data_IF_697609561997
#
_entry.id   IF_697609561997
#
_cell.length_a   1.000
_cell.length_b   1.000
_cell.length_c   1.000
_cell.angle_alpha   90.00
_cell.angle_beta   90.00
_cell.angle_gamma   90.00
#
_symmetry.space_group_name_H-M   'P 1'
#
loop_
_entity.id
_entity.type
_entity.pdbx_description
1 polymer ?
#
# COMPACT_ATOMS: atom_id res chain seq x y z
N UNK A 1 9.61 -5.02 3.29
CA UNK A 1 9.40 -5.74 2.63
C UNK A 1 7.80 -5.21 1.14
N UNK A 2 7.47 -4.65 0.34
CA UNK A 2 6.86 -4.96 -0.68
C UNK A 2 6.23 -5.85 -1.19
N UNK A 3 5.54 -6.46 -1.16
CA UNK A 3 4.70 -7.69 -2.03
C UNK A 3 4.37 -7.48 -3.36
N UNK A 4 4.04 -8.36 -3.96
CA UNK A 4 2.95 -8.01 -5.27
C UNK A 4 1.74 -8.58 -4.98
N UNK A 5 1.18 -8.13 -6.50
CA UNK A 5 -0.74 -8.44 -6.16
C UNK A 5 -0.49 -10.40 -6.03
N UNK A 6 -0.84 -11.27 -5.13
CA UNK A 6 -1.23 -12.42 -5.03
C UNK A 6 0.46 -13.37 -5.14
N UNK A 7 1.40 -12.41 -4.42
CA UNK A 7 2.36 -12.49 -4.27
C UNK A 7 2.74 -13.02 -2.76
N UNK A 8 4.22 -13.08 -2.09
CA UNK A 8 4.50 -13.92 -0.62
C UNK A 8 3.50 -12.90 0.25
N UNK A 9 3.12 -12.04 0.29
CA UNK A 9 2.43 -11.42 1.57
C UNK A 9 0.85 -11.76 1.24
N UNK A 10 0.71 -12.37 0.37
CA UNK A 10 -0.90 -12.70 0.08
C UNK A 10 -2.10 -12.82 1.32
N UNK A 11 -1.59 -13.44 2.10
CA UNK A 11 -2.25 -13.79 3.19
C UNK A 11 -2.40 -13.14 4.07
N UNK A 12 -1.57 -11.51 4.28
CA UNK A 12 -1.73 -10.75 5.13
C UNK A 12 -3.02 -9.81 5.09
N UNK A 13 -3.57 -9.57 6.13
CA UNK A 13 -4.47 -8.27 5.60
C UNK A 13 -3.74 -6.42 6.25
N UNK A 14 -4.17 -5.52 5.42
CA UNK A 14 -3.38 -4.55 5.72
C UNK A 14 -3.25 -4.03 7.24
N UNK A 15 -4.37 -4.34 8.05
CA UNK A 15 -3.72 -4.21 9.70
C UNK A 15 -2.81 -4.71 10.01
N UNK A 16 -2.35 -5.93 9.74
CA UNK A 16 -1.59 -7.06 10.02
C UNK A 16 -0.02 -6.59 9.71
N UNK A 17 0.27 -6.30 8.34
CA UNK A 17 1.00 -5.60 7.64
C UNK A 17 1.60 -4.07 8.82
N UNK A 18 0.42 -3.44 8.86
CA UNK A 18 0.60 -2.05 9.53
C UNK A 18 1.22 -2.29 10.75
N UNK A 19 0.60 -3.18 11.49
CA UNK A 19 0.84 -3.20 12.78
C UNK A 19 2.22 -3.86 12.92
N UNK A 20 2.91 -5.07 11.97
CA UNK A 20 3.89 -4.79 11.79
C UNK A 20 4.89 -3.87 12.03
N UNK A 21 4.83 -2.84 10.62
CA UNK A 21 5.32 -1.62 10.55
C UNK A 21 5.44 -0.87 11.63
N UNK A 22 4.52 -0.49 12.31
CA UNK A 22 4.08 0.18 13.62
C UNK A 22 5.32 -0.27 14.57
N UNK A 23 5.13 -1.79 15.17
CA UNK A 23 5.72 -2.38 15.75
C UNK A 23 7.27 -2.05 15.66
N UNK A 24 8.30 -2.51 14.65
CA UNK A 24 9.15 -2.08 14.03
C UNK A 24 9.85 -0.39 13.88
N UNK A 25 8.48 0.59 14.16
CA UNK A 25 8.82 1.69 13.85
C UNK A 25 9.40 2.53 15.14
N UNK A 26 8.47 1.69 16.40
CA UNK A 26 8.57 1.94 17.58
C UNK A 26 9.63 1.37 18.20
N UNK A 27 10.20 0.72 17.95
CA UNK A 27 11.30 -0.29 18.82
C UNK A 27 12.43 0.50 18.26
N UNK A 28 12.58 0.71 16.95
CA UNK A 28 13.78 1.70 16.11
C UNK A 28 13.62 2.84 16.48
N UNK A 29 12.62 3.39 16.69
CA UNK A 29 12.88 4.61 17.67
C UNK A 29 13.31 5.09 19.25
N UNK A 30 13.14 3.76 19.80
CA UNK A 30 13.70 3.92 21.51
C UNK A 30 12.00 4.15 22.25
N UNK A 31 11.04 4.57 21.20
CA UNK A 31 9.77 4.33 21.73
C UNK A 31 8.43 3.59 22.33
N UNK A 32 8.35 3.36 23.67
CA UNK A 32 7.47 2.68 24.41
C UNK A 32 5.80 2.89 23.61
N UNK A 33 5.35 1.88 23.55
CA UNK A 33 4.01 2.01 23.16
C UNK A 33 2.95 2.52 24.00
N UNK A 34 3.30 2.79 25.46
CA UNK A 34 2.47 3.71 25.96
C UNK A 34 2.74 5.25 26.42
N UNK A 35 3.46 5.05 25.30
CA UNK A 35 4.23 6.35 25.24
C UNK A 35 3.37 7.20 23.68
N UNK A 36 2.21 6.42 22.88
CA UNK A 36 2.00 6.66 21.65
C UNK A 36 0.67 7.68 22.12
N UNK A 37 0.52 8.66 21.84
CA UNK A 37 -1.07 9.54 22.16
C UNK A 37 -1.52 9.19 21.00
N UNK A 38 -1.39 9.08 19.45
CA UNK A 38 -2.21 9.01 18.63
C UNK A 38 -1.76 7.98 17.32
N UNK A 39 -2.63 7.36 16.78
CA UNK A 39 -2.21 6.67 15.12
C UNK A 39 -2.82 7.09 14.08
N UNK A 40 -2.15 7.59 13.02
CA UNK A 40 -3.14 7.84 11.79
C UNK A 40 -2.24 7.00 11.21
N UNK A 41 -3.11 6.26 10.27
CA UNK A 41 -2.90 5.66 9.07
C UNK A 41 -3.62 5.18 8.01
N UNK A 42 -3.15 5.60 6.75
CA UNK A 42 -3.68 5.54 5.51
C UNK A 42 -4.07 4.16 5.20
N UNK A 43 -5.19 4.06 4.39
CA UNK A 43 -5.63 3.08 3.81
C UNK A 43 -6.82 3.63 2.49
N UNK A 44 -6.48 2.55 1.47
CA UNK A 44 -7.39 2.94 0.35
C UNK A 44 -8.65 2.03 0.23
N UNK A 45 -8.24 0.73 -0.22
CA UNK A 45 -9.41 -0.35 0.06
C UNK A 45 -9.32 -0.78 1.46
N UNK A 46 -10.77 -0.04 1.88
CA UNK A 46 -11.11 -0.08 3.58
C UNK A 46 -12.60 -1.41 3.21
N UNK A 47 -13.16 -1.88 2.12
CA UNK A 47 -14.29 -2.40 2.18
C UNK A 47 -13.74 -4.06 2.86
N UNK A 48 -14.63 -4.78 3.80
CA UNK A 48 -14.29 -5.85 4.19
C UNK A 48 -12.99 -5.89 5.20
N UNK A 49 -12.22 -4.76 5.40
CA UNK A 49 -11.18 -4.92 6.76
C UNK A 49 -11.46 -4.63 7.58
N UNK A 50 -13.05 -3.98 8.04
CA UNK A 50 -13.38 -4.33 9.73
C UNK A 50 -13.31 -3.03 9.79
N UNK A 51 -14.06 -2.80 11.26
CA UNK A 51 -13.60 -1.28 11.99
C UNK A 51 -12.74 -0.86 12.29
N UNK A 52 -12.36 0.37 11.56
CA UNK A 52 -11.17 1.33 11.69
C UNK A 52 -9.96 0.49 11.70
N UNK A 53 -9.56 0.60 10.56
CA UNK A 53 -7.86 -0.38 10.39
C UNK A 53 -6.89 -0.52 11.16
N UNK A 54 -6.69 1.51 10.85
CA UNK A 54 -5.89 1.82 11.90
C UNK A 54 -5.68 1.43 13.17
N UNK A 55 -6.91 1.11 14.00
CA UNK A 55 -7.01 0.81 15.50
C UNK A 55 -6.34 -0.46 15.18
N UNK A 56 -6.70 -1.26 14.60
CA UNK A 56 -6.12 -2.98 14.54
C UNK A 56 -4.96 -2.63 14.11
N UNK A 57 -4.44 -2.10 13.26
CA UNK A 57 -3.10 -1.69 13.37
C UNK A 57 -2.41 -1.40 14.63
N UNK A 58 -2.88 -0.68 14.88
CA UNK A 58 -2.36 0.01 16.32
C UNK A 58 -2.02 -1.14 17.50
N UNK A 59 -3.44 -1.64 17.54
CA UNK A 59 -3.12 -3.03 18.55
C UNK A 59 -2.17 -3.95 18.17
N UNK A 60 -2.11 -4.42 16.92
CA UNK A 60 -1.15 -5.57 16.35
C UNK A 60 0.34 -5.00 16.24
N UNK A 61 0.60 -3.58 16.30
CA UNK A 61 1.67 -2.96 16.92
C UNK A 61 2.05 -3.16 18.43
N UNK A 62 1.23 -3.24 19.47
CA UNK A 62 1.40 -3.33 20.84
C UNK A 62 0.78 -2.19 21.11
N UNK A 63 0.45 -1.04 20.67
CA UNK A 63 -0.36 -0.12 21.15
C UNK A 63 -1.44 -0.41 21.54
N UNK A 64 -1.60 0.24 23.13
CA UNK A 64 -3.18 -0.09 24.28
C UNK A 64 -4.14 0.32 22.88
N UNK A 65 -4.87 -0.73 23.82
CA UNK A 65 -6.65 0.19 23.96
C UNK A 65 -6.76 1.72 23.51
N UNK A 66 -6.40 2.04 24.44
CA UNK A 66 -6.85 3.74 24.88
C UNK A 66 -6.08 4.78 24.29
N UNK A 67 -5.44 4.28 23.34
CA UNK A 67 -4.84 5.41 22.50
C UNK A 67 -5.30 5.25 21.58
N UNK A 68 -6.25 6.50 20.57
CA UNK A 68 -6.77 6.76 19.51
C UNK A 68 -6.49 6.46 18.14
N UNK A 69 -6.90 6.05 17.66
CA UNK A 69 -6.74 6.07 16.07
C UNK A 69 -7.62 6.49 14.82
N UNK A 70 -7.03 6.73 13.75
CA UNK A 70 -7.79 7.38 12.77
C UNK A 70 -7.26 6.61 11.65
N UNK A 71 -8.23 5.69 10.85
CA UNK A 71 -7.86 5.65 9.75
C UNK A 71 -8.37 6.52 7.95
N UNK A 72 -7.18 6.94 7.45
CA UNK A 72 -7.67 8.05 6.49
C UNK A 72 -7.22 7.87 4.79
N UNK A 73 -7.86 8.01 3.94
CA UNK A 73 -8.41 8.14 2.55
C UNK A 73 -7.84 9.81 1.73
N UNK A 74 -6.90 9.44 1.15
CA UNK A 74 -6.62 10.36 0.59
C UNK A 74 -5.82 9.69 -1.44
N UNK A 75 -6.60 8.57 -1.65
CA UNK A 75 -5.85 7.68 -2.20
C UNK A 75 -4.60 7.35 -2.27
N UNK A 76 -3.22 7.17 -3.58
CA UNK A 76 -1.83 6.93 -3.19
C UNK A 76 -1.45 8.01 -2.04
N UNK A 77 -2.30 9.15 -2.21
CA UNK A 77 -0.89 10.31 -0.82
C UNK A 77 -1.83 9.51 0.56
N UNK A 78 -2.91 8.93 1.10
CA UNK A 78 -2.89 8.85 2.01
C UNK A 78 -1.77 8.53 3.45
N UNK A 79 -0.84 8.04 3.24
CA UNK A 79 0.30 7.86 4.22
C UNK A 79 1.10 9.55 4.28
N UNK A 80 1.08 9.87 3.41
CA UNK A 80 2.39 10.90 3.58
C UNK A 80 1.40 11.89 4.23
N UNK A 81 -0.05 11.77 3.52
CA UNK A 81 -1.33 12.57 4.65
C UNK A 81 -1.33 12.55 5.81
N UNK A 82 -1.38 11.13 6.55
CA UNK A 82 -1.33 10.69 7.70
C UNK A 82 -0.01 11.62 8.49
N UNK A 83 1.24 11.55 8.00
CA UNK A 83 2.48 12.25 8.72
C UNK A 83 2.32 13.59 8.69
N UNK A 84 1.84 14.21 7.32
CA UNK A 84 1.45 15.79 7.22
C UNK A 84 0.85 16.16 8.11
N UNK A 85 -0.46 15.38 8.84
CA UNK A 85 -1.82 15.97 9.81
C UNK A 85 -0.91 15.68 11.10
N UNK A 86 0.14 14.59 11.83
CA UNK A 86 0.79 14.17 12.85
C UNK A 86 1.99 14.88 12.51
N UNK A 87 2.46 15.98 11.83
CA UNK A 87 3.44 17.15 11.84
C UNK A 87 2.48 18.26 12.65
N UNK A 88 1.12 18.69 11.60
CA UNK A 88 0.38 19.84 12.29
C UNK A 88 -0.55 19.67 14.00
N UNK A 89 -0.62 18.44 14.18
CA UNK A 89 -1.08 17.90 15.79
C UNK A 89 0.25 17.91 16.43
N UNK A 90 1.44 18.02 15.84
CA UNK A 90 2.21 18.05 16.93
C UNK A 90 2.72 19.88 17.20
N UNK A 91 2.48 20.36 16.19
CA UNK A 91 2.88 21.48 15.78
C UNK A 91 1.87 22.26 16.63
N UNK A 92 0.46 21.84 16.62
CA UNK A 92 -0.81 22.50 17.34
C UNK A 92 -0.52 22.15 18.84
N UNK A 93 0.21 21.58 19.41
CA UNK A 93 0.56 20.72 21.05
C UNK A 93 -0.39 20.19 21.62
N UNK A 94 -1.76 19.21 20.84
CA UNK A 94 -2.51 18.34 20.29
C UNK A 94 -2.10 16.82 21.10
N UNK A 95 -0.78 16.85 20.81
CA UNK A 95 -0.41 15.49 20.93
C UNK A 95 1.52 15.94 20.76
N UNK A 96 1.95 14.75 21.98
CA UNK A 96 3.92 14.49 21.74
C UNK A 96 4.27 13.35 20.78
N UNK A 97 3.48 12.25 20.60
CA UNK A 97 3.75 11.16 19.88
C UNK A 97 2.91 10.79 19.39
N UNK A 98 3.01 10.96 17.57
CA UNK A 98 2.18 10.29 16.89
C UNK A 98 2.59 9.05 16.14
N UNK A 99 1.98 8.38 15.85
CA UNK A 99 2.43 6.76 14.90
C UNK A 99 2.01 7.40 13.50
N UNK A 100 2.76 7.52 12.28
CA UNK A 100 1.92 8.19 11.26
C UNK A 100 2.41 7.18 10.10
N UNK A 101 1.42 6.57 8.97
CA UNK A 101 1.93 5.92 7.84
C UNK A 101 0.76 5.49 7.01
N UNK A 102 1.07 4.29 6.34
CA UNK A 102 0.14 3.71 5.79
C UNK A 102 0.07 2.31 5.56
N UNK A 103 -0.66 1.30 5.20
CA UNK A 103 -1.03 -0.14 4.99
C UNK A 103 -1.89 -0.34 3.84
N UNK A 104 -1.32 -1.66 2.82
CA UNK A 104 -2.55 -1.80 1.90
C UNK A 104 -2.17 -3.74 1.71
N UNK A 105 -3.37 -4.35 1.50
CA UNK A 105 -3.52 -5.33 1.18
C UNK A 105 -4.47 -5.78 -0.31
N UNK A 106 -3.68 -5.18 -1.52
CA UNK A 106 -4.67 -5.16 -2.32
C UNK A 106 -5.28 -6.84 -2.84
N UNK A 107 -4.15 -7.77 -2.62
CA UNK A 107 -4.88 -8.94 -2.95
C UNK A 107 -5.79 -9.22 -1.72
N UNK A 108 -5.95 -8.59 -0.84
CA UNK A 108 -7.26 -9.00 0.12
C UNK A 108 -8.47 -8.08 -0.21
N UNK A 109 -8.51 -7.21 -1.08
CA UNK A 109 -9.34 -6.18 -1.63
C UNK A 109 -10.82 -7.28 -2.05
N UNK A 110 -12.12 -7.32 -1.72
CA UNK A 110 -12.71 -8.07 -1.76
C UNK A 110 -13.64 -7.67 -2.93
N UNK A 111 -14.47 -8.44 -3.53
CA UNK A 111 -15.52 -8.08 -4.58
C UNK A 111 -16.73 -7.84 -4.15
N UNK A 112 -17.39 -6.86 -4.32
CA UNK A 112 -18.75 -5.76 -4.04
C UNK A 112 -19.80 -6.32 -4.91
N UNK A 113 -20.88 -6.54 -4.14
CA UNK A 113 -22.08 -6.81 -4.41
C UNK A 113 -23.14 -5.90 -4.01
N UNK A 114 -23.20 -4.56 -5.07
CA UNK A 114 -24.16 -3.16 -4.83
C UNK A 114 -25.01 -3.83 -4.81
N UNK A 115 -25.98 -2.87 -4.56
CA UNK A 115 -27.52 -2.99 -4.40
C UNK A 115 -27.92 -4.15 -3.74
N UNK A 116 -27.06 -5.57 -3.34
CA UNK A 116 -27.45 -6.49 -2.81
C UNK A 116 -28.68 -7.15 -1.56
N UNK A 117 -28.34 -5.70 -0.64
CA UNK A 117 -29.59 -5.67 0.38
C UNK A 117 -31.30 -5.45 -0.48
N UNK A 118 -31.34 -4.82 -1.69
CA UNK A 118 -32.71 -4.55 -1.73
C UNK A 118 -32.86 -5.62 -2.92
N UNK A 119 -32.04 -7.00 -2.96
CA UNK A 119 -32.50 -8.30 -3.86
C UNK A 119 -32.55 -7.66 -5.31
N UNK A 120 -32.50 -8.89 -6.01
CA UNK A 120 -32.07 -8.91 -7.49
C UNK A 120 -33.21 -9.20 -7.94
N UNK A 121 -33.81 -8.69 -9.55
CA UNK A 121 -34.61 -9.32 -10.29
C UNK A 121 -33.97 -9.96 -11.19
N UNK A 122 -35.14 -10.58 -11.81
CA UNK A 122 -34.58 -11.71 -13.06
C UNK A 122 -33.36 -11.45 -14.28
N UNK A 123 -31.81 -12.27 -14.06
CA UNK A 123 -31.50 -11.64 -14.97
C UNK A 123 -29.91 -11.63 -14.11
N UNK A 124 -28.28 -11.41 -15.20
CA UNK A 124 -27.27 -11.61 -14.34
C UNK A 124 -27.13 -10.31 -13.55
N UNK A 125 -25.94 -10.67 -12.86
CA UNK A 125 -25.62 -9.49 -11.80
C UNK A 125 -23.91 -9.66 -11.91
N UNK A 126 -23.63 -8.25 -11.73
CA UNK A 126 -21.95 -8.35 -12.15
C UNK A 126 -21.71 -7.49 -10.23
N UNK A 127 -20.56 -8.63 -10.31
CA UNK A 127 -19.63 -7.88 -9.13
C UNK A 127 -18.38 -6.88 -9.77
N UNK A 128 -18.39 -5.40 -8.27
CA UNK A 128 -17.37 -5.00 -8.97
C UNK A 128 -15.62 -5.64 -7.92
N UNK A 129 -14.57 -5.69 -8.47
CA UNK A 129 -13.51 -5.61 -7.99
C UNK A 129 -13.23 -4.37 -7.17
N UNK A 130 -13.10 -4.02 -5.70
CA UNK A 130 -13.02 -3.09 -4.63
C UNK A 130 -12.00 -2.24 -5.24
N UNK A 131 -10.64 -3.04 -5.64
CA UNK A 131 -9.11 -2.63 -5.85
C UNK A 131 -9.53 -1.71 -6.97
N UNK A 132 -10.49 -2.03 -8.28
CA UNK A 132 -10.33 -1.73 -9.16
C UNK A 132 -10.74 -0.34 -9.31
N UNK A 133 -11.78 -0.79 -8.46
CA UNK A 133 -13.17 0.28 -9.03
C UNK A 133 -13.08 1.55 -7.36
N UNK A 134 -12.73 1.19 -6.88
CA UNK A 134 -12.76 2.23 -5.34
C UNK A 134 -10.96 2.71 -5.47
N UNK A 135 -9.99 2.23 -5.90
CA UNK A 135 -8.66 2.61 -6.09
C UNK A 135 -8.24 3.22 -7.46
N UNK A 136 -8.50 2.14 -8.68
CA UNK A 136 -7.46 2.95 -10.14
C UNK A 136 -8.37 2.96 -10.80
N UNK A 137 -9.54 3.24 -10.87
CA UNK A 137 -10.32 4.02 -11.66
C UNK A 137 -11.34 5.29 -11.37
N UNK A 138 -10.97 5.95 -12.11
CA UNK A 138 -11.08 7.77 -12.19
C UNK A 138 -12.53 7.50 -12.06
N UNK A 139 -13.30 8.38 -10.72
CA UNK A 139 -14.37 8.21 -10.14
C UNK A 139 -15.20 9.18 -11.27
N UNK A 140 -14.67 10.05 -11.86
CA UNK A 140 -15.67 11.02 -12.58
C UNK A 140 -16.06 10.76 -14.28
N UNK A 141 -14.49 10.09 -14.57
CA UNK A 141 -14.35 10.03 -16.30
C UNK A 141 -14.60 8.61 -16.17
N UNK A 142 -14.98 7.49 -15.18
CA UNK A 142 -14.60 6.17 -15.18
C UNK A 142 -14.02 5.24 -15.93
N UNK A 143 -13.19 6.00 -16.26
CA UNK A 143 -11.67 5.42 -16.89
C UNK A 143 -10.87 4.86 -15.97
N UNK A 144 -9.54 3.69 -16.55
CA UNK A 144 -8.75 2.99 -15.51
C UNK A 144 -7.68 4.62 -15.74
N UNK A 145 -6.69 4.20 -14.28
CA UNK A 145 -5.86 5.52 -13.59
C UNK A 145 -4.72 5.13 -14.85
N UNK A 146 -4.22 4.64 -15.44
CA UNK A 146 -3.53 4.28 -16.76
C UNK A 146 -3.62 4.61 -18.40
N UNK A 147 -5.38 5.21 -18.39
CA UNK A 147 -6.00 5.37 -19.30
C UNK A 147 -5.58 6.89 -19.30
N UNK A 148 -6.15 7.11 -18.23
CA UNK A 148 -6.12 8.53 -17.80
C UNK A 148 -4.60 9.36 -17.86
N UNK A 149 -3.31 8.26 -17.54
CA UNK A 149 -1.87 8.80 -17.75
C UNK A 149 -1.66 8.78 -19.19
N UNK A 150 -2.56 7.69 -19.87
CA UNK A 150 -1.91 7.56 -21.42
C UNK A 150 -2.54 9.34 -22.39
N UNK A 151 -3.61 9.47 -21.50
CA UNK A 151 -3.84 11.45 -22.30
C UNK A 151 -2.87 12.13 -21.71
N UNK A 152 -2.41 12.17 -20.58
CA UNK A 152 -1.27 12.98 -20.16
C UNK A 152 0.18 12.91 -20.71
N UNK A 153 0.35 11.66 -20.96
CA UNK A 153 1.31 11.13 -21.90
C UNK A 153 1.44 12.00 -23.72
N UNK A 154 0.37 11.79 -24.09
CA UNK A 154 -0.20 12.60 -25.34
C UNK A 154 -0.20 14.16 -25.53
N UNK A 155 -0.55 14.47 -24.24
CA UNK A 155 -0.14 16.09 -23.95
C UNK A 155 0.87 16.52 -23.51
N UNK A 156 1.42 15.67 -23.21
CA UNK A 156 3.21 16.91 -23.19
C UNK A 156 4.08 15.79 -23.62
N UNK A 157 3.66 15.39 -24.99
CA UNK A 157 4.85 14.61 -25.81
C UNK A 157 5.23 13.83 -25.68
N UNK A 158 5.13 12.76 -24.01
CA UNK A 158 5.99 11.50 -23.60
C UNK A 158 6.17 10.80 -24.67
N UNK A 159 6.98 10.26 -25.52
CA UNK A 159 7.11 8.98 -26.14
C UNK A 159 7.26 7.50 -25.59
N UNK A 160 7.01 6.25 -26.20
CA UNK A 160 7.24 5.31 -25.19
C UNK A 160 8.90 4.95 -25.19
N UNK A 161 9.59 5.67 -25.92
CA UNK A 161 10.95 5.59 -25.73
C UNK A 161 11.65 6.04 -24.41
N UNK A 162 10.87 7.42 -23.98
CA UNK A 162 11.58 8.03 -22.73
C UNK A 162 10.47 7.21 -21.94
N UNK A 163 9.77 6.55 -21.27
CA UNK A 163 8.87 6.16 -20.98
C UNK A 163 9.74 4.55 -20.42
N UNK A 164 9.90 3.96 -21.19
CA UNK A 164 11.05 2.73 -21.65
C UNK A 164 12.71 2.96 -20.50
N UNK A 165 13.01 4.09 -20.77
CA UNK A 165 14.19 4.51 -20.48
C UNK A 165 14.10 4.59 -18.67
N UNK A 166 13.10 5.80 -18.57
CA UNK A 166 12.63 5.94 -17.27
C UNK A 166 12.47 4.82 -16.33
N UNK A 167 11.87 3.60 -16.83
CA UNK A 167 11.46 2.57 -16.06
C UNK A 167 12.56 1.36 -16.17
N UNK A 168 13.59 1.16 -16.64
CA UNK A 168 14.57 0.55 -17.10
C UNK A 168 15.48 1.45 -15.95
N UNK A 169 15.74 2.60 -15.77
CA UNK A 169 16.18 2.81 -14.70
C UNK A 169 16.29 2.88 -13.47
N UNK A 170 14.66 2.91 -13.33
CA UNK A 170 13.96 3.05 -11.70
C UNK A 170 13.98 1.24 -10.99
N UNK A 171 14.14 0.52 -11.86
CA UNK A 171 14.38 -0.81 -11.69
C UNK A 171 16.03 -1.31 -11.62
N UNK A 172 16.31 -0.34 -12.44
CA UNK A 172 18.04 -0.83 -12.13
C UNK A 172 18.80 -0.17 -10.93
N UNK A 173 18.13 1.08 -10.57
CA UNK A 173 18.40 1.66 -9.37
C UNK A 173 17.79 1.40 -8.07
N UNK A 174 16.86 0.56 -8.04
CA UNK A 174 16.10 0.02 -7.19
C UNK A 174 16.97 -1.44 -6.62
N UNK A 175 17.29 -2.24 -7.81
CA UNK A 175 18.37 -3.57 -7.63
C UNK A 175 19.54 -3.15 -7.44
N UNK A 176 20.41 -2.29 -7.35
CA UNK A 176 21.63 -1.47 -6.96
C UNK A 176 21.57 -1.02 -5.42
N UNK A 177 20.32 -0.16 -4.96
CA UNK A 177 19.93 0.00 -4.00
C UNK A 177 20.07 -0.79 -2.84
N UNK A 178 19.09 -2.56 -3.23
CA UNK A 178 18.88 -3.80 -2.76
C UNK A 178 20.53 -4.23 -2.54
N UNK A 179 20.69 -4.07 -3.63
CA UNK A 179 22.39 -4.77 -3.38
C UNK A 179 23.10 -4.37 -2.59
N UNK A 180 23.57 -2.81 -2.49
CA UNK A 180 24.17 -2.25 -1.64
C UNK A 180 23.70 -2.45 -0.49
N UNK A 181 22.65 -2.85 0.27
CA UNK A 181 21.89 -2.88 1.22
C UNK A 181 21.72 -0.90 1.94
N UNK A 182 21.11 -0.70 0.83
CA UNK A 182 20.45 1.03 1.16
C UNK A 182 19.35 1.11 1.90
N UNK A 183 18.62 0.23 1.73
CA UNK A 183 17.50 -0.06 2.71
C UNK A 183 16.96 -1.20 4.07
N UNK A 184 18.62 -1.38 4.27
CA UNK A 184 18.67 -2.17 5.48
C UNK A 184 18.04 -1.92 7.10
N UNK A 185 18.24 -0.35 7.47
CA UNK A 185 17.79 0.54 7.89
C UNK A 185 16.60 0.81 8.19
N UNK A 186 15.46 0.22 6.82
CA UNK A 186 14.41 0.67 6.23
C UNK A 186 13.61 0.09 6.80
N UNK A 187 13.70 -1.02 5.93
CA UNK A 187 12.98 -2.69 6.01
C UNK A 187 13.13 -3.46 7.45
N UNK A 188 11.83 -4.12 7.33
CA UNK A 188 11.51 -5.01 8.64
C UNK A 188 11.00 -6.54 7.97
N UNK A 189 11.57 -7.08 8.03
CA UNK A 189 11.97 -8.75 7.86
C UNK A 189 10.22 -9.22 8.11
N UNK A 190 9.29 -9.68 7.11
CA UNK A 190 7.97 -10.35 7.59
C UNK A 190 8.10 -12.08 7.61
N UNK A 191 8.45 -12.51 8.87
CA UNK A 191 8.20 -13.91 9.00
C UNK A 191 6.84 -15.01 8.51
N UNK A 192 6.62 -15.35 7.09
CA UNK A 192 5.83 -15.97 6.73
C UNK A 192 5.28 -17.34 7.30
N UNK A 193 4.59 -17.62 7.98
CA UNK A 193 3.61 -19.22 8.53
C UNK A 193 4.39 -20.14 7.61
N UNK A 194 4.83 -21.25 7.75
CA UNK A 194 4.42 -22.57 7.18
C UNK A 194 3.56 -23.15 7.29
N UNK A 195 2.91 -24.18 6.83
CA UNK A 195 2.44 -25.63 6.97
C UNK A 195 3.05 -26.37 7.54
N UNK A 196 4.21 -26.39 7.77
CA UNK A 196 5.31 -27.35 8.25
C UNK A 196 6.46 -26.80 7.43
N UNK A 197 7.56 -27.00 8.74
CA UNK A 197 8.95 -26.37 8.72
C UNK A 197 9.30 -25.31 9.66
N UNK A 198 10.46 -24.13 9.40
CA UNK A 198 10.31 -22.98 9.66
C UNK A 198 9.36 -21.77 8.83
N UNK A 199 9.25 -20.57 9.48
CA UNK A 199 8.65 -19.43 8.84
C UNK A 199 9.88 -19.24 7.37
N UNK A 200 8.93 -18.74 6.16
CA UNK A 200 9.98 -17.87 5.35
C UNK A 200 10.22 -16.82 5.82
N UNK A 201 11.49 -16.57 6.00
CA UNK A 201 11.66 -14.57 5.85
C UNK A 201 11.73 -13.88 4.84
N UNK A 202 10.78 -13.29 4.11
CA UNK A 202 10.63 -12.01 3.57
C UNK A 202 11.04 -11.05 3.81
N UNK A 203 12.14 -10.17 3.34
CA UNK A 203 12.95 -9.14 3.78
C UNK A 203 13.33 -8.00 2.27
N UNK A 204 13.00 -8.50 1.33
CA UNK A 204 13.24 -7.55 0.51
C UNK A 204 11.75 -7.60 -0.71
N UNK A 205 11.87 -6.14 -1.69
CA UNK A 205 11.26 -6.11 -2.59
C UNK A 205 10.57 -6.90 -3.59
N UNK A 206 9.30 -7.33 -4.11
CA UNK A 206 9.28 -8.43 -4.47
C UNK A 206 9.59 -7.83 -6.17
N UNK A 207 8.94 -6.78 -6.39
CA UNK A 207 8.57 -5.86 -7.38
C UNK A 207 9.68 -5.62 -8.15
N UNK A 208 11.15 -5.80 -7.80
CA UNK A 208 12.12 -4.91 -8.27
C UNK A 208 12.87 -6.49 -9.71
N UNK A 209 12.89 -5.51 -10.26
CA UNK A 209 13.42 -6.68 -11.65
C UNK A 209 14.62 -5.88 -12.21
N UNK A 210 16.15 -6.50 -11.57
CA UNK A 210 17.20 -6.04 -11.80
C UNK A 210 17.52 -6.34 -13.84
N UNK A 211 17.39 -7.43 -13.89
CA UNK A 211 17.34 -7.54 -15.94
C UNK A 211 16.64 -6.67 -16.73
N UNK A 212 15.72 -5.66 -16.37
CA UNK A 212 15.11 -5.06 -16.70
C UNK A 212 15.73 -3.91 -17.84
N UNK A 213 15.73 -3.94 -18.83
CA UNK A 213 16.11 -3.45 -20.35
C UNK A 213 15.21 -2.39 -20.85
N UNK A 214 15.84 -1.37 -21.87
CA UNK A 214 14.82 -0.84 -22.22
C UNK A 214 14.57 -1.47 -23.70
N UNK A 215 15.17 -2.27 -24.20
CA UNK A 215 15.10 -3.52 -24.97
C UNK A 215 14.36 -4.64 -24.67
N UNK A 216 14.49 -4.83 -23.29
CA UNK A 216 12.86 -6.06 -22.91
C UNK A 216 12.00 -5.11 -22.91
N UNK A 217 11.97 -3.72 -22.60
CA UNK A 217 10.35 -3.38 -22.51
C UNK A 217 9.98 -3.09 -23.54
N UNK A 218 10.54 -2.45 -24.89
CA UNK A 218 10.42 -2.16 -26.04
C UNK A 218 9.53 -3.14 -27.24
N UNK A 219 9.27 -4.77 -26.18
CA UNK A 219 8.89 -5.73 -26.95
C UNK A 219 7.76 -6.01 -26.40
N UNK A 220 7.61 -5.22 -25.24
CA UNK A 220 6.01 -5.63 -24.23
C UNK A 220 4.55 -5.06 -25.40
N UNK A 221 3.73 -4.99 -25.24
CA UNK A 221 2.37 -4.51 -25.48
C UNK A 221 2.19 -2.76 -24.31
N UNK A 222 1.64 -2.58 -25.43
CA UNK A 222 1.09 -1.05 -24.16
C UNK A 222 -0.18 -1.76 -23.52
N UNK A 223 -0.13 -1.50 -22.30
CA UNK A 223 -1.02 -1.82 -21.55
C UNK A 223 -2.84 -1.42 -21.70
N UNK A 224 -2.65 -0.06 -22.32
CA UNK A 224 -3.56 1.26 -21.79
C UNK A 224 -3.90 1.84 -23.30
N UNK A 225 -3.44 1.36 -24.15
CA UNK A 225 -3.47 2.06 -25.63
C UNK A 225 -3.53 1.55 -26.75
#
# INVERSE_FOLDING_TARGET
>A
PMGRLLGSLKDFSAAELGGLAIKAALERAGVSPDQVDYVIMGQVIQAGAGQNAARQASVAGGIGMDVPALTINKVCLSGINAIALADQLIRAGEYDVVVAGGMESMTQGPHLLPKSRSGFKYGDVAMLDATAYDALTDAFDQVAMGVSTEGHNTKYDLTREEQDVFAAQSHQRAAEAQKNGVFDDEIVAVEIPQRKGDPIVFDTDEGVRADTTVDTLGRLRPAFS
#
